data_IF_519087911523
#
_entry.id   IF_519087911523
#
_cell.length_a   1.000
_cell.length_b   1.000
_cell.length_c   1.000
_cell.angle_alpha   90.00
_cell.angle_beta   90.00
_cell.angle_gamma   90.00
#
_symmetry.space_group_name_H-M   'P 1'
#
loop_
_entity.id
_entity.type
_entity.pdbx_description
1 polymer ?
#
# COMPACT_ATOMS: atom_id res chain seq x y z
N UNK A 1 -2.29 -13.16 15.50
CA UNK A 1 -2.06 -11.94 14.74
C UNK A 1 -1.88 -11.99 13.32
N UNK A 2 -2.75 -11.53 12.82
CA UNK A 2 -2.36 -10.76 11.22
C UNK A 2 -1.51 -10.16 10.98
N UNK A 3 -0.14 -10.70 9.72
CA UNK A 3 0.77 -10.03 9.44
C UNK A 3 0.22 -9.11 9.19
N UNK A 4 0.73 -7.60 9.44
CA UNK A 4 0.40 -6.54 8.66
C UNK A 4 1.24 -5.89 7.63
N UNK A 5 1.40 -6.79 6.39
CA UNK A 5 2.44 -6.04 5.53
C UNK A 5 1.29 -5.36 4.12
N UNK A 6 2.39 -4.16 3.69
CA UNK A 6 1.60 -3.47 2.58
C UNK A 6 1.63 -4.29 1.38
N UNK A 7 0.99 -4.23 0.55
CA UNK A 7 1.19 -4.73 -1.22
C UNK A 7 2.69 -3.88 -1.90
N UNK A 8 2.97 -2.74 -1.35
CA UNK A 8 4.36 -2.13 -1.73
C UNK A 8 5.22 -2.92 -1.06
N UNK A 9 5.45 -2.99 0.34
CA UNK A 9 6.30 -3.68 1.34
C UNK A 9 6.77 -5.55 0.52
N UNK A 10 5.39 -6.18 0.22
CA UNK A 10 5.94 -7.53 -0.41
C UNK A 10 6.31 -7.55 -1.78
N UNK A 11 5.74 -6.16 -2.72
CA UNK A 11 6.73 -6.13 -3.69
C UNK A 11 8.06 -5.76 -3.83
N UNK A 12 8.61 -4.72 -3.15
CA UNK A 12 9.59 -4.27 -2.30
C UNK A 12 10.59 -4.86 -2.14
N UNK A 13 10.00 -5.95 -0.83
CA UNK A 13 10.62 -6.87 -0.02
C UNK A 13 10.96 -8.09 -1.04
N UNK A 14 10.61 -8.87 -2.05
CA UNK A 14 10.52 -9.57 -2.91
C UNK A 14 11.83 -8.90 -3.91
N UNK A 15 11.20 -7.99 -4.37
CA UNK A 15 12.64 -7.38 -5.68
C UNK A 15 14.08 -7.43 -4.67
N UNK A 16 13.81 -7.07 -3.20
CA UNK A 16 15.47 -6.84 -2.31
C UNK A 16 15.70 -8.17 -2.38
N UNK A 17 15.25 -9.17 -2.05
CA UNK A 17 15.62 -10.43 -1.43
C UNK A 17 16.05 -10.99 -2.68
N UNK A 18 15.37 -10.88 -4.18
CA UNK A 18 16.31 -11.20 -5.52
C UNK A 18 17.32 -10.69 -5.67
N UNK A 19 17.62 -9.27 -5.30
CA UNK A 19 19.14 -9.09 -5.31
C UNK A 19 19.97 -9.57 -4.39
N UNK A 20 19.84 -9.84 -3.20
CA UNK A 20 20.48 -10.51 -2.47
C UNK A 20 20.92 -11.91 -3.03
N UNK A 21 19.98 -12.75 -3.53
CA UNK A 21 19.80 -14.12 -3.53
C UNK A 21 21.09 -14.04 -5.08
N UNK A 22 21.05 -13.05 -5.37
CA UNK A 22 21.46 -12.83 -7.25
C UNK A 22 23.17 -12.53 -6.55
N UNK A 23 23.40 -11.87 -5.60
CA UNK A 23 24.78 -11.21 -4.89
C UNK A 23 25.15 -12.43 -4.85
N UNK A 24 24.49 -13.22 -3.83
CA UNK A 24 25.17 -14.71 -3.20
C UNK A 24 25.58 -15.85 -4.38
N UNK A 25 24.46 -16.06 -5.71
CA UNK A 25 24.74 -16.64 -6.78
C UNK A 25 26.61 -16.24 -7.28
N UNK A 26 26.30 -14.86 -7.75
CA UNK A 26 27.40 -14.51 -8.38
C UNK A 26 28.43 -14.81 -7.35
N UNK A 27 28.64 -14.42 -5.90
CA UNK A 27 29.93 -14.33 -5.19
C UNK A 27 30.11 -16.40 -4.99
N UNK A 28 29.36 -16.87 -5.25
CA UNK A 28 29.45 -17.85 -4.74
C UNK A 28 29.90 -19.03 -6.40
N UNK A 29 29.62 -18.43 -7.67
CA UNK A 29 29.81 -19.37 -9.09
C UNK A 29 31.04 -18.62 -9.90
N UNK A 30 31.17 -17.54 -9.31
CA UNK A 30 32.69 -16.93 -9.46
C UNK A 30 33.69 -17.71 -10.29
N UNK A 31 33.19 -19.28 -9.77
CA UNK A 31 34.69 -19.72 -9.77
C UNK A 31 34.46 -21.09 -10.65
N UNK A 32 33.01 -20.86 -11.23
CA UNK A 32 32.95 -22.81 -12.17
C UNK A 32 32.22 -22.44 -13.28
N UNK A 33 31.27 -21.53 -13.58
CA UNK A 33 30.47 -21.12 -15.09
C UNK A 33 30.53 -20.39 -15.71
N UNK A 34 30.32 -20.30 -17.17
CA UNK A 34 30.81 -19.22 -17.74
C UNK A 34 29.69 -17.82 -17.90
N UNK A 35 30.31 -17.06 -17.80
CA UNK A 35 29.44 -15.76 -17.50
C UNK A 35 28.24 -15.67 -18.16
N UNK A 36 28.40 -16.05 -19.64
CA UNK A 36 26.63 -16.16 -20.58
C UNK A 36 25.71 -17.06 -19.46
N UNK A 37 25.96 -17.86 -18.95
CA UNK A 37 25.12 -19.28 -18.68
C UNK A 37 24.12 -18.36 -17.17
N UNK A 38 25.28 -17.46 -16.61
CA UNK A 38 25.14 -17.16 -15.29
C UNK A 38 24.14 -15.98 -15.91
N UNK A 39 24.01 -15.20 -17.01
CA UNK A 39 23.06 -13.97 -17.38
C UNK A 39 22.07 -14.35 -17.86
N UNK A 40 22.24 -15.77 -18.16
CA UNK A 40 20.54 -16.35 -18.41
C UNK A 40 20.15 -16.83 -17.25
N UNK A 41 20.87 -17.71 -16.38
CA UNK A 41 19.71 -17.68 -15.44
C UNK A 41 19.34 -16.40 -14.62
N UNK A 42 20.06 -15.45 -14.56
CA UNK A 42 19.94 -14.26 -13.82
C UNK A 42 18.49 -13.42 -14.65
N UNK A 43 18.28 -13.45 -16.25
CA UNK A 43 17.41 -13.07 -16.75
C UNK A 43 16.06 -13.97 -16.89
N UNK A 44 16.26 -15.02 -16.66
CA UNK A 44 15.16 -16.53 -16.24
C UNK A 44 14.10 -15.97 -15.10
N UNK A 45 15.43 -15.74 -13.96
CA UNK A 45 14.75 -15.36 -12.39
C UNK A 45 13.77 -13.96 -12.10
N UNK A 46 14.66 -13.09 -12.86
CA UNK A 46 13.77 -11.75 -13.20
C UNK A 46 12.29 -11.99 -13.52
N UNK A 47 12.47 -12.36 -14.91
CA UNK A 47 11.08 -13.05 -15.97
C UNK A 47 10.34 -13.75 -15.39
N UNK A 48 10.72 -14.73 -14.32
CA UNK A 48 9.79 -14.95 -13.75
C UNK A 48 8.80 -14.73 -12.01
N UNK A 49 10.03 -13.68 -11.38
CA UNK A 49 9.38 -12.63 -10.55
C UNK A 49 8.70 -11.78 -10.92
N UNK A 50 8.94 -10.84 -12.57
CA UNK A 50 7.55 -10.56 -12.91
C UNK A 50 6.62 -11.30 -13.08
N UNK A 51 6.44 -12.13 -13.97
CA UNK A 51 5.34 -12.73 -13.89
C UNK A 51 4.84 -13.46 -12.59
N UNK A 52 5.10 -13.80 -11.50
CA UNK A 52 4.56 -13.89 -10.05
C UNK A 52 3.99 -12.67 -9.80
N UNK A 53 4.75 -11.37 -9.89
CA UNK A 53 4.29 -10.04 -9.73
C UNK A 53 3.29 -9.81 -10.41
N UNK A 54 3.26 -9.96 -11.27
CA UNK A 54 1.96 -9.74 -12.60
C UNK A 54 0.88 -10.48 -12.33
N UNK A 55 0.91 -12.00 -12.00
CA UNK A 55 -0.40 -12.83 -11.34
C UNK A 55 -0.99 -12.17 -9.97
N UNK A 56 0.05 -11.92 -8.78
CA UNK A 56 -0.42 -11.59 -7.85
C UNK A 56 -1.07 -9.88 -8.27
N UNK A 57 -1.05 -8.95 -8.59
CA UNK A 57 -1.83 -8.01 -9.34
C UNK A 57 -2.86 -8.38 -10.04
N UNK A 58 -2.46 -9.06 -11.10
CA UNK A 58 -3.98 -9.62 -11.71
C UNK A 58 -5.00 -10.14 -10.81
N UNK A 59 -4.73 -10.79 -9.87
CA UNK A 59 -5.84 -12.08 -8.94
C UNK A 59 -6.04 -11.29 -7.75
N UNK A 60 -5.27 -9.91 -7.47
CA UNK A 60 -5.21 -9.15 -5.99
C UNK A 60 -6.06 -7.32 -6.47
N UNK A 61 -5.83 -7.17 -7.81
CA UNK A 61 -6.29 -5.70 -8.13
C UNK A 61 -8.01 -6.10 -8.54
N UNK A 62 -8.52 -5.60 -7.22
CA UNK A 62 -9.84 -6.49 -6.95
C UNK A 62 -10.69 -6.26 -7.89
N UNK A 63 -11.32 -7.48 -8.45
CA UNK A 63 -12.59 -7.47 -8.88
C UNK A 63 -13.22 -6.61 -8.14
N UNK A 64 -14.41 -5.60 -8.59
CA UNK A 64 -15.05 -4.88 -7.64
C UNK A 64 -14.63 -4.09 -6.40
N UNK A 65 -13.34 -3.39 -6.92
CA UNK A 65 -13.27 -2.40 -5.98
C UNK A 65 -12.73 -1.30 -6.66
N UNK A 66 -13.02 0.01 -6.03
CA UNK A 66 -12.59 1.53 -6.99
C UNK A 66 -10.80 1.56 -7.16
N UNK A 67 -10.66 2.16 -8.84
CA UNK A 67 -9.67 1.70 -8.98
C UNK A 67 -8.45 2.45 -8.37
N UNK A 68 -8.71 3.14 -7.35
CA UNK A 68 -7.69 3.71 -6.54
C UNK A 68 -7.49 2.92 -5.10
N UNK A 69 -8.24 1.56 -5.05
CA UNK A 69 -7.44 0.40 -3.78
C UNK A 69 -7.33 -0.99 -4.69
N UNK A 70 -6.42 -1.36 -3.47
CA UNK A 70 -6.27 -2.95 -3.91
C UNK A 70 -6.35 -3.81 -2.56
N UNK A 71 -7.48 -5.28 -2.90
CA UNK A 71 -6.45 -5.83 -1.84
C UNK A 71 -5.52 -6.51 -2.19
N UNK A 72 -5.05 -6.38 -0.04
CA UNK A 72 -3.67 -6.74 -0.12
C UNK A 72 -4.03 -8.96 0.09
N UNK A 73 -2.80 -9.45 -0.41
CA UNK A 73 -2.96 -11.00 0.20
C UNK A 73 -3.00 -11.03 1.64
N UNK A 74 -3.08 -10.39 2.52
CA UNK A 74 -3.18 -10.36 3.72
C UNK A 74 -4.62 -10.00 4.56
N UNK A 75 -5.38 -9.78 3.31
CA UNK A 75 -6.72 -9.59 3.85
C UNK A 75 -7.18 -7.66 3.89
N UNK A 76 -6.31 -6.96 3.65
CA UNK A 76 -6.69 -5.63 3.88
C UNK A 76 -7.27 -4.91 2.62
N UNK A 77 -7.85 -3.91 2.56
CA UNK A 77 -7.92 -3.31 1.31
C UNK A 77 -7.42 -1.76 2.22
N UNK A 78 -6.06 -1.58 0.74
CA UNK A 78 -5.27 -0.58 0.37
C UNK A 78 -5.44 0.75 -0.19
N UNK A 79 -5.37 2.03 -0.31
CA UNK A 79 -5.30 2.54 -0.51
C UNK A 79 -4.32 3.11 -1.80
N UNK A 80 -4.37 3.47 -2.97
CA UNK A 80 -3.47 3.31 -3.81
C UNK A 80 -4.05 4.43 -4.82
N UNK A 81 -3.74 5.66 -4.56
CA UNK A 81 -4.01 6.87 -5.37
C UNK A 81 -3.23 7.33 -6.53
N UNK A 82 -1.93 6.61 -6.47
CA UNK A 82 -0.48 7.03 -7.70
C UNK A 82 -1.01 8.84 -7.47
N UNK A 83 -0.56 9.04 -8.84
CA UNK A 83 0.03 10.47 -8.96
C UNK A 83 -1.64 11.51 -8.93
N UNK A 84 -2.67 10.80 -8.82
CA UNK A 84 -3.98 11.81 -8.45
C UNK A 84 -4.28 12.95 -7.38
N UNK A 85 -3.09 11.90 -6.23
CA UNK A 85 -2.85 13.16 -5.20
C UNK A 85 -2.14 14.27 -5.43
N UNK A 86 -1.24 13.90 -6.59
CA UNK A 86 -0.54 15.77 -7.34
C UNK A 86 -0.72 17.03 -7.05
N UNK A 87 -2.52 16.70 -7.40
CA UNK A 87 -2.70 18.17 -7.46
C UNK A 87 -3.86 18.33 -6.40
N UNK A 88 -4.21 17.62 -5.65
CA UNK A 88 -5.51 17.77 -4.62
C UNK A 88 -5.52 16.49 -3.27
N UNK A 89 -4.83 17.20 -2.08
CA UNK A 89 -4.40 16.47 -1.03
C UNK A 89 -5.53 15.82 -0.25
N UNK A 90 -6.61 16.25 -0.51
CA UNK A 90 -8.13 15.84 -0.38
C UNK A 90 -8.36 15.17 -0.90
N UNK A 91 -8.05 14.50 -2.25
CA UNK A 91 -8.26 13.62 -2.88
C UNK A 91 -8.22 12.21 -2.01
N UNK A 92 -6.57 12.17 -1.30
CA UNK A 92 -6.50 10.56 -0.67
C UNK A 92 -7.60 10.74 0.51
N UNK A 93 -7.75 11.86 1.29
CA UNK A 93 -8.92 11.58 2.26
C UNK A 93 -10.32 11.16 1.86
N UNK A 94 -10.84 11.52 0.75
CA UNK A 94 -12.06 11.23 0.07
C UNK A 94 -12.09 9.63 -0.56
N UNK A 95 -10.53 9.26 -0.86
CA UNK A 95 -10.02 7.75 -1.03
C UNK A 95 -10.71 7.17 -0.32
N UNK A 96 -10.04 7.65 0.87
CA UNK A 96 -9.80 6.32 2.49
C UNK A 96 -11.36 6.49 2.71
N UNK A 97 -12.28 7.48 3.04
CA UNK A 97 -13.85 7.26 3.48
C UNK A 97 -14.60 6.40 2.21
N UNK A 98 -14.24 7.01 0.96
CA UNK A 98 -14.90 5.83 0.13
C UNK A 98 -14.53 4.51 0.45
N UNK A 99 -13.34 3.40 0.56
CA UNK A 99 -12.92 2.62 0.73
C UNK A 99 -13.61 2.40 1.72
N UNK A 100 -13.47 3.06 3.13
CA UNK A 100 -14.46 2.51 4.16
C UNK A 100 -15.62 2.16 4.23
N UNK A 101 -16.61 2.47 3.51
CA UNK A 101 -17.62 1.66 3.32
C UNK A 101 -17.45 0.67 2.15
N UNK A 102 -17.05 0.60 1.84
CA UNK A 102 -16.82 -0.79 0.68
C UNK A 102 -16.09 -1.58 1.43
N UNK A 103 -14.94 -1.59 2.25
CA UNK A 103 -15.04 -2.16 3.44
C UNK A 103 -15.36 -2.72 4.31
N UNK A 104 -16.40 -2.42 5.07
CA UNK A 104 -17.49 -2.37 5.70
C UNK A 104 -18.49 -3.51 5.54
N UNK A 105 -19.03 -3.02 3.85
CA UNK A 105 -19.79 -4.05 3.54
C UNK A 105 -19.22 -5.55 2.98
N UNK A 106 -17.51 -5.24 2.71
CA UNK A 106 -16.96 -6.62 2.31
C UNK A 106 -16.17 -7.38 3.93
N UNK A 107 -16.55 -6.47 5.34
CA UNK A 107 -15.79 -7.26 6.03
C UNK A 107 -14.33 -7.51 6.09
N UNK A 108 -13.84 -6.28 5.51
CA UNK A 108 -12.39 -6.46 5.88
C UNK A 108 -11.61 -5.32 6.29
N UNK A 109 -10.81 -5.23 7.06
CA UNK A 109 -10.05 -4.19 7.25
C UNK A 109 -9.06 -3.35 6.48
N UNK A 110 -8.85 -2.01 6.78
CA UNK A 110 -8.38 -1.29 6.03
C UNK A 110 -6.67 -0.87 6.08
N UNK A 111 -5.47 -0.85 5.25
CA UNK A 111 -4.42 -0.70 5.87
C UNK A 111 -3.71 0.11 5.29
N UNK A 112 -3.69 1.38 6.09
CA UNK A 112 -3.06 2.39 5.17
C UNK A 112 -1.41 3.13 5.50
N UNK A 113 -0.58 2.82 4.55
CA UNK A 113 0.63 3.20 4.87
C UNK A 113 1.69 4.34 3.97
N UNK A 114 0.97 5.51 4.48
CA UNK A 114 1.20 6.42 3.62
C UNK A 114 1.64 8.13 4.92
N UNK A 115 2.00 8.81 4.11
CA UNK A 115 2.17 10.06 5.01
C UNK A 115 1.59 11.63 4.58
N UNK A 116 0.61 11.05 3.62
CA UNK A 116 -0.54 12.28 2.94
C UNK A 116 -1.42 12.77 3.68
N UNK A 117 -1.64 10.99 4.86
CA UNK A 117 -2.63 11.77 5.80
C UNK A 117 -1.92 12.11 7.40
N UNK A 118 -2.57 12.64 8.45
CA UNK A 118 -2.28 12.94 9.43
C UNK A 118 -2.97 11.82 10.19
N UNK A 119 -2.09 11.29 11.84
CA UNK A 119 -2.91 10.52 13.11
C UNK A 119 -4.10 11.29 13.37
N UNK A 120 -3.97 12.78 13.64
CA UNK A 120 -5.28 13.35 13.91
C UNK A 120 -6.56 13.56 12.71
N UNK A 121 -6.03 13.44 11.50
CA UNK A 121 -7.38 12.90 10.80
C UNK A 121 -8.03 11.72 10.37
N UNK A 122 -7.10 10.61 10.89
CA UNK A 122 -7.56 9.12 11.00
C UNK A 122 -8.36 9.14 12.48
N UNK A 123 -7.75 9.65 13.43
CA UNK A 123 -8.63 9.80 14.96
C UNK A 123 -9.79 9.97 14.93
N UNK A 124 -9.70 11.48 14.10
CA UNK A 124 -11.18 12.35 13.98
C UNK A 124 -12.31 11.95 13.66
N UNK A 125 -11.95 10.91 12.01
CA UNK A 125 -13.18 9.78 11.81
C UNK A 125 -13.47 8.74 12.11
N UNK A 126 -12.25 8.03 12.78
CA UNK A 126 -11.84 6.51 13.02
C UNK A 126 -12.36 6.30 14.27
N UNK A 127 -11.57 7.51 15.56
CA UNK A 127 -11.51 7.39 17.17
C UNK A 127 -10.77 6.33 16.93
N UNK A 128 -10.96 5.40 17.92
CA UNK A 128 -10.89 3.95 18.76
C UNK A 128 -10.22 2.75 17.15
N UNK A 129 -10.83 2.96 16.41
CA UNK A 129 -11.25 1.84 15.50
C UNK A 129 -9.70 1.98 14.61
N UNK A 130 -9.18 2.74 15.03
CA UNK A 130 -7.63 2.79 14.23
C UNK A 130 -6.81 2.39 14.97
N UNK A 131 -5.88 1.35 14.63
CA UNK A 131 -4.61 0.68 15.26
C UNK A 131 -3.18 0.87 14.85
N UNK A 132 -1.91 1.52 15.06
CA UNK A 132 -0.78 2.39 14.67
C UNK A 132 0.33 1.20 14.86
N UNK A 133 1.17 1.28 13.91
CA UNK A 133 2.45 0.48 13.83
C UNK A 133 3.50 1.33 13.32
N UNK A 134 4.87 1.27 13.70
CA UNK A 134 5.63 1.30 13.20
C UNK A 134 6.01 0.79 11.46
N UNK A 135 6.50 1.89 10.69
CA UNK A 135 6.80 0.89 9.67
C UNK A 135 7.69 0.24 9.56
N UNK A 136 8.27 -0.44 8.95
CA UNK A 136 9.02 -1.44 8.52
C UNK A 136 10.82 -0.65 7.85
N UNK A 137 11.68 -1.35 7.45
CA UNK A 137 12.84 -0.52 6.91
C UNK A 137 12.41 -0.70 5.58
N UNK A 138 11.68 -1.39 5.32
CA UNK A 138 11.20 -1.31 3.31
C UNK A 138 10.53 -0.32 3.24
N UNK A 139 9.56 -0.78 4.82
CA UNK A 139 8.54 0.91 3.77
C UNK A 139 8.64 1.83 4.19
N UNK A 140 9.52 1.94 5.04
CA UNK A 140 10.47 3.93 5.05
C UNK A 140 11.06 4.33 3.96
N UNK A 141 11.75 3.04 3.32
CA UNK A 141 12.71 3.28 1.64
C UNK A 141 11.39 3.91 1.01
N UNK A 142 10.58 2.61 0.61
CA UNK A 142 9.04 3.08 -0.49
C UNK A 142 8.36 4.26 -0.09
N UNK A 143 8.78 4.30 1.20
CA UNK A 143 8.17 5.89 1.20
C UNK A 143 9.05 7.08 0.81
N UNK A 144 10.38 6.94 1.60
CA UNK A 144 11.29 7.85 1.28
C UNK A 144 11.59 7.82 -0.62
N UNK A 145 11.60 6.96 -1.77
CA UNK A 145 11.52 6.68 -3.24
C UNK A 145 10.06 7.98 -3.25
N UNK A 146 9.06 7.31 -2.71
CA UNK A 146 7.38 8.04 -2.84
C UNK A 146 8.03 9.69 -2.74
N UNK A 147 8.50 9.98 -1.68
CA UNK A 147 8.23 11.41 -1.57
C UNK A 147 9.25 11.90 -2.36
N UNK A 148 10.35 11.67 -2.93
CA UNK A 148 11.03 12.32 -4.21
C UNK A 148 10.05 12.56 -4.92
N UNK A 149 9.68 11.06 -5.65
CA UNK A 149 8.75 11.62 -7.00
C UNK A 149 7.60 12.61 -6.55
N UNK A 150 7.51 13.04 -5.17
CA UNK A 150 6.09 13.95 -4.59
C UNK A 150 6.74 14.79 -4.35
N UNK A 151 7.27 16.03 -4.99
CA UNK A 151 8.57 17.13 -5.06
C UNK A 151 8.08 18.22 -4.12
N UNK A 152 6.48 18.06 -3.84
CA UNK A 152 5.08 18.76 -3.51
C UNK A 152 4.86 18.45 -2.46
N UNK A 153 4.99 18.33 -1.19
CA UNK A 153 3.92 18.18 -0.16
C UNK A 153 4.40 17.54 1.01
N UNK A 154 4.79 18.04 2.49
CA UNK A 154 4.16 17.38 3.59
C UNK A 154 5.90 16.54 3.92
N UNK A 155 6.19 17.35 5.23
CA UNK A 155 7.62 16.63 5.99
C UNK A 155 6.72 15.56 6.96
N UNK A 156 5.85 16.06 7.16
CA UNK A 156 4.50 14.59 7.85
C UNK A 156 6.00 13.54 8.45
N UNK A 157 5.67 12.76 9.25
CA UNK A 157 5.83 11.33 9.76
C UNK A 157 4.88 10.05 8.90
N UNK A 158 6.25 9.40 7.98
CA UNK A 158 5.32 8.56 7.55
C UNK A 158 4.91 7.48 8.72
N UNK A 159 3.18 6.78 8.70
CA UNK A 159 2.50 6.39 9.27
C UNK A 159 2.02 4.72 8.68
N UNK A 160 1.61 3.78 9.78
CA UNK A 160 0.73 2.58 9.25
C UNK A 160 -0.26 2.83 10.24
N UNK A 161 -1.25 2.23 9.52
CA UNK A 161 -2.16 2.09 10.61
C UNK A 161 -3.21 1.04 9.83
N UNK A 162 -3.71 0.22 10.39
CA UNK A 162 -5.04 -0.48 10.13
C UNK A 162 -6.11 0.11 10.88
N UNK A 163 -7.23 0.27 10.11
CA UNK A 163 -8.46 0.63 10.23
C UNK A 163 -9.37 -0.72 10.84
N UNK A 164 -10.04 -1.14 11.65
CA UNK A 164 -10.73 -2.17 12.26
C UNK A 164 -12.02 -1.95 11.57
N UNK A 165 -12.73 -2.06 10.99
CA UNK A 165 -14.31 -1.88 10.06
C UNK A 165 -14.92 -2.51 11.32
N UNK A 166 -14.69 -3.34 11.59
CA UNK A 166 -15.64 -3.96 12.51
C UNK A 166 -15.65 -3.56 14.25
N UNK A 167 -15.03 -2.45 14.73
CA UNK A 167 -14.89 -1.66 15.22
C UNK A 167 -15.40 -0.02 15.41
N UNK A 168 -16.06 0.23 14.09
CA UNK A 168 -16.73 1.55 13.83
C UNK A 168 -17.98 1.36 14.15
N UNK A 169 -18.10 2.37 15.01
CA UNK A 169 -19.57 3.06 15.38
C UNK A 169 -20.56 3.67 14.26
N UNK A 170 -21.84 3.22 14.51
CA UNK A 170 -22.94 3.73 13.40
C UNK A 170 -23.29 5.84 13.58
N UNK A 171 -22.75 5.79 14.40
CA UNK A 171 -22.08 7.22 14.48
C UNK A 171 -21.05 7.80 13.56
N UNK A 172 -20.18 7.30 13.76
CA UNK A 172 -18.93 7.00 12.90
C UNK A 172 -19.20 6.96 11.67
N UNK A 173 -20.01 6.01 10.73
CA UNK A 173 -20.53 5.98 10.27
C UNK A 173 -21.24 6.89 9.08
N UNK A 174 -22.03 7.57 10.00
CA UNK A 174 -23.04 8.60 9.69
C UNK A 174 -22.13 9.98 9.42
N UNK A 175 -21.10 10.41 10.41
CA UNK A 175 -19.59 10.94 10.07
C UNK A 175 -19.12 10.71 8.78
N UNK A 176 -18.62 9.59 8.40
CA UNK A 176 -17.95 9.39 7.35
C UNK A 176 -18.74 9.75 5.83
N UNK A 177 -20.20 9.34 6.29
CA UNK A 177 -21.21 9.55 5.19
C UNK A 177 -21.33 10.80 4.19
N UNK A 178 -21.65 11.92 5.98
CA UNK A 178 -22.11 13.16 5.86
C UNK A 178 -20.71 13.59 5.16
N UNK A 179 -19.60 13.52 5.45
CA UNK A 179 -18.39 14.56 4.98
C UNK A 179 -17.98 13.43 3.33
N UNK A 180 -18.31 12.43 2.88
CA UNK A 180 -18.29 11.98 1.93
C UNK A 180 -18.77 13.62 0.89
N UNK A 181 -19.99 13.18 1.07
CA UNK A 181 -21.37 14.56 0.21
C UNK A 181 -20.74 15.78 0.08
N UNK A 182 -19.66 15.99 1.30
CA UNK A 182 -19.74 17.44 1.33
C UNK A 182 -18.62 17.00 0.31
N UNK A 183 -17.43 16.62 0.59
CA UNK A 183 -16.48 16.36 -0.43
C UNK A 183 -16.57 16.32 -2.14
N UNK A 184 -17.54 15.49 -2.60
CA UNK A 184 -18.29 15.40 -3.70
C UNK A 184 -18.70 16.68 -4.12
N UNK A 185 -19.79 17.76 -3.24
CA UNK A 185 -20.42 18.72 -3.64
C UNK A 185 -19.56 19.90 -3.83
N UNK A 186 -18.21 19.89 -3.33
CA UNK A 186 -17.24 20.84 -3.72
C UNK A 186 -16.25 20.43 -4.40
N UNK A 187 -16.81 19.77 -5.38
CA UNK A 187 -15.74 18.91 -6.44
C UNK A 187 -16.58 19.02 -8.30
N UNK A 188 -17.67 19.08 -7.68
CA UNK A 188 -18.94 19.72 -8.64
C UNK A 188 -18.66 21.20 -9.16
#
# INVERSE_FOLDING_TARGET
>A
MKKVVSMNELIWGTLFSTVIVMEIIVLFIETTLNTFYLFLIMASIILLEWLIIFLILKYVLGKGLPLDSILSPFGFIEPHVGRKCRKNIFYFEKVCLEITIIAIQKKKDILIDSWLISKRNLEKYFGKSVEYFGPTCIQKFVNWINRVTFQRKNRKKCIRCVIHTNALTSEQIGVIDAKLKELEERNN
#
